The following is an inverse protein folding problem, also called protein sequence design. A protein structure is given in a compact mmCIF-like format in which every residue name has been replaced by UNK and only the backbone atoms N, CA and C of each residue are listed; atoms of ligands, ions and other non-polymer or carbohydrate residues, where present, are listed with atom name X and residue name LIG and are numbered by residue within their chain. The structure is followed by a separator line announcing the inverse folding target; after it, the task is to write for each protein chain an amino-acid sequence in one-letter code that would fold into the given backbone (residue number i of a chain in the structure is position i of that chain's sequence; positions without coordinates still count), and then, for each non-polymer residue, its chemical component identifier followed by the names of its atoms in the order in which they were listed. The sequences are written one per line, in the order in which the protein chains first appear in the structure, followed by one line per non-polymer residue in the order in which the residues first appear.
data_IF_915904422232
#
_entry.id   IF_915904422232
#
_cell.length_a   1.000
_cell.length_b   1.000
_cell.length_c   1.000
_cell.angle_alpha   90.00
_cell.angle_beta   90.00
_cell.angle_gamma   90.00
#
_symmetry.space_group_name_H-M   'P 1'
#
loop_
_entity.id
_entity.type
_entity.pdbx_description
1 polymer ?
#
# COMPACT_ATOMS: atom_id res chain seq x y z
N UNK A 1 -7.00 -24.64 5.48
CA UNK A 1 -5.24 -25.15 5.30
C UNK A 1 -4.88 -23.75 4.72
N UNK A 2 -5.43 -24.01 3.42
CA UNK A 2 -4.84 -23.10 2.58
C UNK A 2 -4.84 -21.08 2.90
N UNK A 3 -5.82 -20.95 3.66
CA UNK A 3 -5.81 -19.75 3.84
C UNK A 3 -4.49 -19.33 4.74
N UNK A 4 -4.25 -19.80 5.56
CA UNK A 4 -3.23 -19.90 6.92
C UNK A 4 -1.65 -19.57 5.68
N UNK A 5 -1.53 -20.54 5.20
CA UNK A 5 -0.29 -20.63 3.83
C UNK A 5 -0.46 -19.29 2.67
N UNK A 6 -1.42 -19.02 2.16
CA UNK A 6 -1.41 -17.44 1.66
C UNK A 6 -0.85 -16.62 2.61
N UNK A 7 -1.59 -16.33 3.67
CA UNK A 7 -1.56 -15.32 5.05
C UNK A 7 -0.23 -15.28 5.21
N UNK A 8 0.99 -16.39 5.30
CA UNK A 8 2.22 -16.36 5.62
C UNK A 8 3.09 -16.10 4.68
N UNK A 9 2.84 -16.74 3.40
CA UNK A 9 3.48 -16.59 2.33
C UNK A 9 3.51 -14.71 1.28
N UNK A 10 2.37 -14.27 1.78
CA UNK A 10 1.69 -12.82 1.08
C UNK A 10 2.76 -11.71 2.76
N UNK A 11 2.68 -12.18 3.47
CA UNK A 11 3.26 -11.59 4.41
C UNK A 11 4.74 -11.71 4.60
N UNK A 12 5.67 -12.85 4.24
CA UNK A 12 6.68 -13.44 3.86
C UNK A 12 7.56 -12.29 2.68
N UNK A 13 6.47 -12.49 1.45
CA UNK A 13 6.86 -11.51 0.14
C UNK A 13 6.70 -10.21 0.51
N UNK A 14 5.96 -9.54 1.29
CA UNK A 14 5.85 -8.25 1.34
C UNK A 14 7.19 -8.13 2.45
N UNK A 15 7.27 -8.46 3.98
CA UNK A 15 8.60 -8.37 4.25
C UNK A 15 9.77 -8.23 3.52
N UNK A 16 10.24 -9.54 2.62
CA UNK A 16 11.04 -9.57 1.49
C UNK A 16 11.33 -8.57 1.04
N UNK A 17 9.96 -7.93 0.52
CA UNK A 17 10.00 -6.66 -0.71
C UNK A 17 10.25 -5.28 0.17
N UNK A 18 9.98 -5.59 1.01
CA UNK A 18 10.22 -4.10 1.87
C UNK A 18 11.54 -3.71 2.33
N UNK A 19 12.26 -4.99 2.93
CA UNK A 19 13.75 -5.19 3.20
C UNK A 19 14.57 -4.87 1.72
N UNK A 20 14.18 -5.20 0.64
CA UNK A 20 14.97 -5.24 -0.92
C UNK A 20 14.51 -3.30 -0.94
N UNK A 21 13.58 -2.66 -0.66
CA UNK A 21 13.49 -1.41 -1.29
C UNK A 21 14.38 -0.50 -0.10
N UNK A 22 13.84 -0.71 1.51
CA UNK A 22 14.96 -0.14 2.36
C UNK A 22 16.05 -0.49 1.93
N UNK A 23 16.72 -1.15 1.84
CA UNK A 23 18.38 -1.45 1.14
C UNK A 23 18.57 -0.75 0.45
N UNK A 24 18.16 -1.02 -0.84
CA UNK A 24 18.84 -0.10 -1.79
C UNK A 24 18.55 1.34 -1.94
N UNK A 25 17.25 1.72 -1.19
CA UNK A 25 17.16 3.13 -0.63
C UNK A 25 18.67 3.81 0.83
N UNK A 26 18.47 2.72 1.17
CA UNK A 26 19.92 2.66 2.65
C UNK A 26 21.31 2.93 1.61
N UNK A 27 21.58 2.07 0.85
CA UNK A 27 22.87 1.35 0.12
C UNK A 27 23.02 2.18 -0.57
N UNK A 28 22.10 2.42 -1.75
CA UNK A 28 22.41 3.62 -3.11
C UNK A 28 22.68 4.85 -3.08
N UNK A 29 21.50 5.06 -1.96
CA UNK A 29 21.50 6.56 -2.13
C UNK A 29 21.88 7.37 -1.26
N UNK A 30 22.76 6.75 -0.05
CA UNK A 30 22.97 7.60 1.56
C UNK A 30 21.48 8.29 2.16
N UNK A 31 20.63 7.62 1.90
CA UNK A 31 19.22 7.77 2.63
C UNK A 31 18.92 7.93 4.07
N UNK A 32 19.56 8.62 5.05
CA UNK A 32 19.70 8.71 6.21
C UNK A 32 17.86 8.64 6.42
N UNK A 33 17.36 7.58 6.17
CA UNK A 33 15.32 7.77 7.16
C UNK A 33 15.36 7.51 8.39
N UNK A 34 15.18 8.58 9.18
CA UNK A 34 14.70 8.21 10.64
C UNK A 34 14.33 7.11 11.06
N UNK A 35 15.01 6.46 11.84
CA UNK A 35 14.80 4.65 12.39
C UNK A 35 13.02 4.91 12.71
N UNK A 36 12.22 5.99 13.08
CA UNK A 36 10.88 6.14 13.58
C UNK A 36 10.08 6.01 12.35
N UNK A 37 10.46 6.84 11.19
CA UNK A 37 9.38 6.91 9.72
C UNK A 37 10.37 5.41 8.93
N UNK A 38 11.07 4.81 9.58
CA UNK A 38 11.15 3.53 9.03
C UNK A 38 10.33 1.93 9.42
N UNK A 39 10.54 2.37 10.90
CA UNK A 39 9.30 1.22 11.97
C UNK A 39 8.02 1.08 11.68
N UNK A 40 7.43 2.78 11.04
CA UNK A 40 6.19 2.89 11.15
C UNK A 40 5.81 2.85 9.80
N UNK A 41 6.79 3.06 8.15
CA UNK A 41 6.80 2.15 7.35
C UNK A 41 6.44 0.89 7.47
N UNK A 42 7.36 0.14 8.01
CA UNK A 42 7.33 -1.53 8.24
C UNK A 42 6.55 -2.02 8.54
N UNK A 43 5.85 -1.23 9.86
CA UNK A 43 4.54 -1.29 10.76
C UNK A 43 3.34 -1.57 9.74
N UNK A 44 3.52 -0.39 9.07
CA UNK A 44 2.22 -0.31 8.21
C UNK A 44 2.01 -1.49 6.98
N UNK A 45 3.24 -1.48 6.13
CA UNK A 45 3.21 -2.22 5.26
C UNK A 45 3.02 -4.01 5.84
N UNK A 46 3.77 -4.26 7.10
CA UNK A 46 3.10 -5.46 7.78
C UNK A 46 1.64 -5.68 8.04
N UNK A 47 1.25 -4.52 8.29
CA UNK A 47 -0.76 -4.69 8.97
C UNK A 47 -1.04 -4.51 7.69
N UNK A 48 -0.59 -4.15 6.47
CA UNK A 48 -1.49 -3.66 4.91
C UNK A 48 -1.33 -5.48 5.00
N UNK A 49 -0.51 -6.28 4.58
CA UNK A 49 -0.03 -7.33 4.30
C UNK A 49 -1.14 -8.40 4.81
N UNK A 50 -1.26 -8.22 6.65
CA UNK A 50 -1.70 -9.22 7.17
C UNK A 50 -3.75 -8.87 6.87
N UNK A 51 -3.80 -7.84 6.62
CA UNK A 51 -4.87 -7.02 6.78
C UNK A 51 -5.81 -7.64 5.14
N UNK A 52 -5.17 -7.36 4.38
CA UNK A 52 -5.80 -8.21 2.97
C UNK A 52 -6.62 -9.95 3.51
N UNK A 53 -5.82 -10.90 3.26
CA UNK A 53 -5.87 -11.88 3.60
C UNK A 53 -7.26 -12.30 4.87
N UNK A 54 -6.96 -11.62 5.63
CA UNK A 54 -8.09 -11.51 6.97
C UNK A 54 -9.75 -11.13 6.20
N UNK A 55 -9.83 -9.92 5.51
CA UNK A 55 -10.94 -9.54 4.71
C UNK A 55 -11.21 -10.76 4.24
N UNK A 56 -10.47 -11.67 3.04
CA UNK A 56 -11.21 -13.18 2.58
C UNK A 56 -11.65 -13.99 3.66
N UNK A 57 -10.90 -14.09 4.41
CA UNK A 57 -11.59 -14.96 6.02
C UNK A 57 -12.63 -14.82 6.64
N UNK A 58 -13.26 -13.23 6.94
CA UNK A 58 -14.15 -12.82 7.42
C UNK A 58 -15.16 -12.55 6.40
N UNK A 59 -16.57 -13.18 6.12
CA UNK A 59 -17.05 -13.14 5.12
C UNK A 59 -17.78 -11.57 5.51
N UNK A 60 -18.52 -10.83 4.54
CA UNK A 60 -19.47 -9.83 4.81
C UNK A 60 -20.21 -10.37 5.10
N UNK A 61 -21.18 -11.56 4.80
CA UNK A 61 -22.24 -11.87 5.36
C UNK A 61 -22.73 -12.32 6.51
N UNK A 62 -21.31 -12.87 7.16
CA UNK A 62 -21.35 -13.74 8.71
C UNK A 62 -20.34 -13.05 9.64
N UNK A 63 -19.44 -11.97 9.22
CA UNK A 63 -18.91 -11.47 10.27
C UNK A 63 -18.75 -10.20 9.51
N UNK A 64 -19.50 -9.24 9.60
CA UNK A 64 -19.82 -7.92 8.72
C UNK A 64 -19.03 -6.97 9.30
N UNK A 65 -18.60 -6.97 10.83
CA UNK A 65 -18.10 -5.64 11.65
C UNK A 65 -16.58 -5.90 11.42
N UNK A 66 -16.21 -7.31 11.60
CA UNK A 66 -14.79 -7.87 11.56
C UNK A 66 -14.02 -7.68 9.82
N UNK A 67 -15.11 -7.98 9.09
CA UNK A 67 -14.94 -7.53 7.35
C UNK A 67 -14.54 -6.06 7.50
N UNK A 68 -15.35 -5.03 7.56
CA UNK A 68 -15.04 -3.70 7.88
C UNK A 68 -14.28 -3.43 8.38
N UNK A 69 -13.85 -3.85 9.58
CA UNK A 69 -12.59 -3.53 10.19
C UNK A 69 -11.00 -3.99 10.13
N UNK A 70 -10.92 -5.18 8.99
CA UNK A 70 -9.76 -4.96 8.43
C UNK A 70 -9.85 -4.69 6.84
N UNK A 71 -11.02 -4.09 6.68
CA UNK A 71 -10.53 -3.48 5.20
C UNK A 71 -10.34 -1.86 5.62
N UNK A 72 -10.92 -1.31 6.85
CA UNK A 72 -10.34 -0.50 7.29
C UNK A 72 -8.92 -0.45 7.27
N UNK A 73 -8.15 -1.17 8.08
CA UNK A 73 -6.81 -1.27 8.67
C UNK A 73 -6.06 -1.69 7.42
N UNK A 74 -6.55 -2.39 6.00
CA UNK A 74 -5.53 -2.35 5.01
C UNK A 74 -5.79 -1.31 4.06
N UNK A 75 -6.92 -0.51 4.10
CA UNK A 75 -6.84 0.54 3.58
C UNK A 75 -5.94 2.24 3.59
N UNK A 76 -6.16 2.19 5.40
CA UNK A 76 -5.02 3.15 5.38
C UNK A 76 -3.65 2.81 5.73
N UNK A 77 -3.36 1.51 6.06
CA UNK A 77 -2.13 1.12 6.35
C UNK A 77 -1.70 0.67 4.65
N UNK A 78 -2.12 0.58 3.72
CA UNK A 78 -1.55 0.39 2.44
C UNK A 78 -1.65 1.89 2.20
N UNK A 79 -2.52 3.12 2.35
CA UNK A 79 -2.46 4.54 1.80
C UNK A 79 -1.08 5.06 2.40
N UNK A 80 -0.90 4.91 3.69
CA UNK A 80 0.35 5.17 4.78
C UNK A 80 1.35 4.82 3.99
N UNK A 81 1.50 3.92 3.90
CA UNK A 81 2.92 3.15 3.60
C UNK A 81 3.24 3.04 1.74
N UNK A 82 2.70 3.16 0.79
CA UNK A 82 2.48 3.58 -0.30
C UNK A 82 2.89 5.03 -0.88
N UNK A 83 1.66 5.77 0.18
CA UNK A 83 1.80 7.29 -0.40
C UNK A 83 3.46 7.92 0.43
N UNK A 84 3.64 7.25 1.42
CA UNK A 84 4.83 7.78 2.27
C UNK A 84 6.38 7.82 1.38
N UNK A 85 6.52 5.99 1.02
CA UNK A 85 7.35 5.85 0.22
C UNK A 85 7.59 6.96 -0.64
N UNK A 86 6.47 7.14 -1.78
CA UNK A 86 6.31 7.34 -3.24
C UNK A 86 6.93 9.14 -2.59
N UNK A 87 6.39 9.65 -1.39
CA UNK A 87 6.71 11.27 -1.23
C UNK A 87 8.11 10.91 -0.90
N UNK A 88 9.22 10.44 0.15
CA UNK A 88 10.25 9.88 0.01
C UNK A 88 11.12 9.66 -1.15
N UNK A 89 10.79 9.05 -2.02
CA UNK A 89 11.01 8.65 -3.62
C UNK A 89 11.17 10.20 -4.16
N UNK A 90 9.93 10.85 -4.26
CA UNK A 90 10.02 12.07 -4.86
C UNK A 90 11.08 13.02 -4.22
N UNK A 91 11.04 13.29 -2.77
CA UNK A 91 11.75 14.15 -2.00
C UNK A 91 13.37 13.97 -2.31
N UNK A 92 13.64 12.83 -2.30
CA UNK A 92 15.16 12.39 -2.87
C UNK A 92 15.14 11.74 -4.39
N UNK A 93 14.46 12.86 -5.28
CA UNK A 93 14.81 12.16 -6.31
C UNK A 93 15.85 12.23 -7.31
N UNK A 94 16.62 13.62 -6.86
CA UNK A 94 17.82 13.73 -7.59
C UNK A 94 19.27 13.26 -6.60
N UNK A 95 19.04 12.31 -5.88
CA UNK A 95 19.73 11.26 -5.20
C UNK A 95 19.50 10.11 -6.14
N UNK A 96 18.52 9.88 -6.19
CA UNK A 96 18.40 8.38 -6.82
C UNK A 96 18.61 8.31 -8.37
N UNK A 97 18.61 8.98 -9.07
CA UNK A 97 19.63 8.69 -10.11
C UNK A 97 18.88 7.47 -11.23
N UNK A 98 17.32 7.80 -11.04
CA UNK A 98 16.11 6.83 -12.06
C UNK A 98 15.47 7.85 -12.80
N UNK A 99 14.48 7.60 -13.71
CA UNK A 99 13.64 8.46 -14.50
C UNK A 99 12.33 8.92 -13.70
N UNK A 100 13.25 10.52 -13.27
CA UNK A 100 12.53 11.41 -12.68
C UNK A 100 11.27 11.76 -12.92
N UNK A 101 10.90 11.72 -14.36
CA UNK A 101 9.84 11.80 -14.85
C UNK A 101 8.78 11.02 -14.46
N UNK A 102 9.22 9.49 -13.88
CA UNK A 102 8.25 8.35 -13.39
C UNK A 102 7.85 8.82 -12.08
N UNK A 103 8.99 9.00 -10.99
CA UNK A 103 9.19 9.14 -9.29
C UNK A 103 8.33 10.56 -9.49
N UNK A 104 8.30 11.40 -10.22
CA UNK A 104 7.09 12.62 -10.42
C UNK A 104 5.55 12.05 -10.30
N UNK A 105 5.85 11.45 -11.24
CA UNK A 105 4.12 10.51 -11.65
C UNK A 105 3.59 9.64 -10.55
N UNK A 106 4.46 9.18 -10.30
CA UNK A 106 3.85 8.27 -8.78
C UNK A 106 3.66 8.40 -7.35
N UNK A 107 4.43 9.71 -7.52
CA UNK A 107 4.12 10.71 -6.42
C UNK A 107 2.56 11.65 -6.32
N UNK A 108 2.32 11.77 -7.48
CA UNK A 108 1.08 12.29 -7.65
C UNK A 108 -0.23 11.24 -8.20
N UNK A 109 0.21 10.70 -9.03
CA UNK A 109 -0.76 8.94 -8.87
C UNK A 109 -1.13 8.34 -6.84
N UNK A 110 0.08 8.76 -5.76
CA UNK A 110 -0.23 8.35 -4.82
C UNK A 110 -0.93 9.22 -4.18
N UNK A 111 -1.59 10.51 -4.73
CA UNK A 111 -1.89 11.25 -4.13
C UNK A 111 -3.42 11.38 -4.53
N UNK A 112 -3.31 10.69 -6.37
CA UNK A 112 -4.77 10.47 -6.78
C UNK A 112 -5.31 8.85 -5.87
N UNK A 113 -4.60 8.01 -5.30
CA UNK A 113 -5.22 6.55 -4.20
C UNK A 113 -5.80 7.22 -3.30
N UNK A 114 -5.00 8.31 -2.77
CA UNK A 114 -5.67 9.16 -1.22
C UNK A 114 -7.05 9.28 -1.65
N UNK A 115 -6.77 10.13 -2.49
CA UNK A 115 -8.40 10.59 -2.78
C UNK A 115 -9.24 9.61 -3.01
N UNK A 116 -9.39 8.47 -3.88
CA UNK A 116 -10.39 7.58 -3.97
C UNK A 116 -10.47 6.51 -2.97
N UNK A 117 -9.46 6.40 -1.48
CA UNK A 117 -9.76 5.92 -0.14
C UNK A 117 -10.76 7.38 0.59
N UNK A 118 -10.34 8.55 0.69
CA UNK A 118 -11.50 9.47 0.92
C UNK A 118 -12.71 9.34 0.08
N UNK A 119 -12.87 8.97 -0.99
CA UNK A 119 -14.28 9.10 -1.91
C UNK A 119 -14.59 7.39 -1.18
N UNK A 120 -14.21 6.49 -0.94
CA UNK A 120 -14.66 5.06 -0.62
C UNK A 120 -15.13 5.27 0.36
N UNK A 121 -14.88 6.16 1.73
CA UNK A 121 -15.16 6.57 3.10
C UNK A 121 -16.49 6.94 2.74
N UNK A 122 -15.93 7.98 2.58
CA UNK A 122 -17.44 8.93 2.35
C UNK A 122 -18.76 8.11 1.42
N UNK A 123 -18.63 7.73 0.23
CA UNK A 123 -19.42 6.36 -0.26
C UNK A 123 -19.80 5.56 1.05
N UNK A 124 -19.29 4.73 1.97
CA UNK A 124 -19.61 4.17 2.55
C UNK A 124 -20.57 4.36 3.83
N UNK A 125 -20.18 5.78 3.95
CA UNK A 125 -20.79 6.27 5.62
C UNK A 125 -22.26 6.77 4.30
N UNK A 126 -22.11 7.31 3.48
CA UNK A 126 -23.67 8.30 3.26
C UNK A 126 -24.02 7.29 2.33
N UNK A 127 -23.63 6.10 1.70
CA UNK A 127 -24.83 5.19 0.16
C UNK A 127 -24.69 4.13 0.96
N UNK A 128 -24.71 3.73 1.98
CA UNK A 128 -24.55 2.80 3.00
C UNK A 128 -25.55 1.47 2.53
N UNK A 129 -26.85 1.61 1.49
CA UNK A 129 -27.79 1.23 1.34
C UNK A 129 -27.55 0.80 -0.53
N UNK A 130 -26.33 1.23 -0.72
CA UNK A 130 -25.79 1.05 -2.27
C UNK A 130 -24.61 0.18 -2.18
N UNK A 131 -24.45 -1.51 -1.83
CA UNK A 131 -23.41 -2.49 -1.24
C UNK A 131 -22.76 -2.45 -2.66
N UNK A 132 -23.52 -2.45 -3.92
CA UNK A 132 -22.77 -2.67 -5.24
C UNK A 132 -21.70 -1.36 -5.43
N UNK A 133 -21.87 -0.05 -5.11
CA UNK A 133 -21.23 1.08 -5.64
C UNK A 133 -20.03 0.99 -4.47
N UNK A 134 -20.48 0.67 -2.93
CA UNK A 134 -18.95 0.20 -2.06
C UNK A 134 -18.10 -1.04 -2.69
N UNK A 135 -18.22 -1.50 -3.02
CA UNK A 135 -18.04 -2.85 -3.33
C UNK A 135 -17.23 -2.19 -4.74
N UNK A 136 -17.54 -1.98 -5.92
CA UNK A 136 -17.04 -1.39 -6.99
C UNK A 136 -15.89 -0.29 -6.69
N UNK A 137 -16.13 0.57 -5.58
CA UNK A 137 -15.10 1.64 -5.08
C UNK A 137 -13.95 1.13 -4.36
N UNK A 138 -14.13 -0.32 -3.71
CA UNK A 138 -13.08 -0.98 -2.99
C UNK A 138 -12.11 -1.44 -3.76
N UNK A 139 -12.60 -2.39 -5.06
CA UNK A 139 -11.83 -2.65 -6.51
C UNK A 139 -11.19 -1.49 -6.85
N UNK A 140 -11.51 -0.68 -7.03
CA UNK A 140 -10.97 0.39 -7.52
C UNK A 140 -9.40 0.77 -6.80
N UNK A 141 -9.76 0.84 -5.76
CA UNK A 141 -8.44 1.36 -4.53
C UNK A 141 -7.98 0.37 -4.95
N UNK A 142 -8.29 -0.93 -4.41
CA UNK A 142 -7.08 -1.90 -4.79
C UNK A 142 -6.29 -2.42 -5.73
N UNK A 143 -7.02 -1.77 -6.90
CA UNK A 143 -6.11 -2.00 -8.05
C UNK A 143 -5.36 -0.87 -8.82
N UNK A 144 -5.43 0.62 -7.99
CA UNK A 144 -5.23 1.24 -8.47
C UNK A 144 -4.13 1.47 -6.98
N UNK A 145 -4.22 0.82 -6.10
CA UNK A 145 -2.68 0.36 -5.48
C UNK A 145 -1.71 -0.80 -5.60
N UNK A 146 -2.11 -1.58 -6.24
CA UNK A 146 -1.59 -2.30 -7.07
C UNK A 146 -0.65 -1.73 -7.87
N UNK A 147 -1.28 -0.94 -9.06
CA UNK A 147 -0.86 -0.49 -10.22
C UNK A 147 0.78 0.71 -9.23
N UNK A 148 0.05 1.58 -8.19
CA UNK A 148 1.46 2.32 -7.66
C UNK A 148 2.26 1.60 -7.01
N UNK A 149 2.41 0.00 -6.35
CA UNK A 149 3.47 -0.77 -6.02
C UNK A 149 4.08 -1.00 -7.38
N UNK A 150 3.48 -1.62 -8.34
CA UNK A 150 4.61 -2.03 -9.45
C UNK A 150 5.24 -0.61 -9.93
N UNK A 151 4.33 0.43 -10.05
CA UNK A 151 5.32 2.04 -10.40
C UNK A 151 6.18 2.18 -9.63
N UNK A 152 5.81 2.07 -8.30
CA UNK A 152 7.16 2.04 -7.28
C UNK A 152 8.39 1.54 -7.70
N UNK A 153 8.18 0.18 -7.73
CA UNK A 153 9.06 -0.80 -8.22
C UNK A 153 9.99 -0.79 -9.22
N UNK A 154 9.35 0.03 -10.47
CA UNK A 154 9.73 0.23 -11.78
C UNK A 154 10.81 1.04 -11.52
N UNK A 155 10.50 2.52 -11.04
CA UNK A 155 11.01 3.38 -10.33
C UNK A 155 12.31 3.69 -10.39
N UNK A 156 12.61 2.35 -9.13
CA UNK A 156 13.64 1.77 -8.49
C UNK A 156 15.03 1.30 -10.01
N UNK A 157 16.19 1.86 -10.23
CA UNK A 157 16.95 1.26 -10.85
C UNK A 157 16.82 -0.09 -10.94
N UNK A 158 17.29 -0.56 -11.83
CA UNK A 158 17.90 -2.44 -12.13
C UNK A 158 19.51 -2.33 -11.91
N UNK A 159 19.59 -3.66 -11.31
CA UNK A 159 20.97 -3.39 -10.94
C UNK A 159 21.83 -4.43 -12.33
N UNK A 160 22.52 -3.55 -12.86
CA UNK A 160 23.95 -3.75 -14.31
C UNK A 160 24.74 -4.09 -13.35
#
# INVERSE_FOLDING_TARGET
MFDRVFILLNTAYFIGVHQVNVRVLYSRFHLVIPSLTNTLLLSAGMLSSISLPMIGLFDNREYIALHYAWAGLFFISSAYYLSHTAFLMYKHRDQIGGNMKLVEFNYSYSKFCTLLIVGLCFATVFFCDRFWLTAVLEWLVVFAYMTLTMLIMSSIPSYD
#
